data_IF_910430256322
#
_entry.id   IF_910430256322
#
_cell.length_a   1.000
_cell.length_b   1.000
_cell.length_c   1.000
_cell.angle_alpha   90.00
_cell.angle_beta   90.00
_cell.angle_gamma   90.00
#
_symmetry.space_group_name_H-M   'P 1'
#
loop_
_entity.id
_entity.type
_entity.pdbx_description
1 polymer ?
#
# COMPACT_ATOMS: atom_id res chain seq x y z
N UNK A 1 -5.30 -21.06 -9.31
CA UNK A 1 -4.06 -20.09 -9.43
C UNK A 1 -4.88 -18.86 -8.86
N UNK A 2 -5.47 -18.56 -7.66
CA UNK A 2 -5.69 -16.94 -7.69
C UNK A 2 -5.73 -17.07 -6.35
N UNK A 3 -4.77 -17.04 -5.26
CA UNK A 3 -4.55 -17.07 -3.91
C UNK A 3 -3.36 -16.23 -3.76
N UNK A 4 -2.37 -15.48 -4.69
CA UNK A 4 -1.58 -14.48 -3.86
C UNK A 4 -1.96 -13.22 -3.27
N UNK A 5 -3.35 -12.57 -4.40
CA UNK A 5 -3.72 -11.57 -3.86
C UNK A 5 -4.18 -11.29 -2.82
N UNK A 6 -4.88 -12.38 -1.92
CA UNK A 6 -5.40 -12.53 -0.54
C UNK A 6 -4.42 -12.68 0.29
N UNK A 7 -3.51 -13.17 0.32
CA UNK A 7 -2.06 -13.05 1.29
C UNK A 7 -0.98 -11.72 1.03
N UNK A 8 -0.99 -11.35 -0.15
CA UNK A 8 -0.75 -9.81 0.11
C UNK A 8 -1.59 -8.74 0.95
N UNK A 9 -2.77 -8.64 1.09
CA UNK A 9 -3.77 -8.65 1.63
C UNK A 9 -3.37 -8.53 3.36
N UNK A 10 -2.85 -9.37 3.61
CA UNK A 10 -2.60 -10.16 5.15
C UNK A 10 -1.14 -9.43 5.37
N UNK A 11 -0.65 -8.78 4.67
CA UNK A 11 0.68 -8.63 5.18
C UNK A 11 1.19 -6.90 4.34
N UNK A 12 0.46 -6.02 5.28
CA UNK A 12 0.01 -4.26 5.07
C UNK A 12 1.78 -3.72 4.67
N UNK A 13 2.26 -4.07 5.10
CA UNK A 13 4.05 -3.83 5.09
C UNK A 13 4.49 -3.95 3.70
N UNK A 14 3.88 -5.97 2.82
CA UNK A 14 4.35 -5.90 1.38
C UNK A 14 3.64 -5.08 0.76
N UNK A 15 1.95 -5.27 0.35
CA UNK A 15 1.46 -4.31 -0.14
C UNK A 15 2.21 -2.85 -0.09
N UNK A 16 2.02 -2.25 0.60
CA UNK A 16 2.49 -0.86 0.56
C UNK A 16 3.90 -0.81 0.01
N UNK A 17 4.88 -1.50 -0.02
CA UNK A 17 6.30 -2.05 -0.81
C UNK A 17 5.66 -2.27 -2.36
N UNK A 18 4.48 -2.79 -2.32
CA UNK A 18 4.00 -2.82 -4.17
C UNK A 18 3.54 -1.63 -4.62
N UNK A 19 2.97 -0.81 -3.96
CA UNK A 19 2.52 0.69 -4.03
C UNK A 19 3.31 1.47 -4.59
N UNK A 20 4.17 1.33 -3.79
CA UNK A 20 5.36 2.21 -4.47
C UNK A 20 5.92 1.66 -5.01
N UNK A 21 6.55 0.76 -5.23
CA UNK A 21 7.31 0.46 -6.47
C UNK A 21 6.56 0.92 -7.72
N UNK A 22 4.97 0.54 -7.99
CA UNK A 22 4.32 0.46 -8.72
C UNK A 22 4.43 2.36 -9.09
N UNK A 23 3.70 2.81 -8.38
CA UNK A 23 4.06 4.58 -8.64
C UNK A 23 5.14 5.21 -9.01
N UNK A 24 6.03 4.66 -8.94
CA UNK A 24 7.42 5.09 -9.13
C UNK A 24 7.62 4.77 -10.39
N UNK A 25 7.26 3.67 -10.63
CA UNK A 25 7.54 3.09 -12.42
C UNK A 25 6.37 3.99 -13.26
N UNK A 26 5.11 4.26 -12.59
CA UNK A 26 4.50 4.99 -13.36
C UNK A 26 5.15 6.45 -13.51
N UNK A 27 5.32 7.07 -12.51
CA UNK A 27 6.25 8.31 -12.83
C UNK A 27 7.53 8.30 -13.82
N UNK A 28 8.64 7.02 -13.93
CA UNK A 28 9.42 6.97 -14.63
C UNK A 28 8.96 6.99 -16.19
N UNK A 29 8.08 6.10 -16.25
CA UNK A 29 7.10 5.82 -17.37
C UNK A 29 6.66 6.95 -18.28
N UNK A 30 6.37 8.48 -17.26
CA UNK A 30 5.86 9.70 -17.54
C UNK A 30 4.64 9.93 -17.72
N UNK A 31 3.77 8.40 -16.75
CA UNK A 31 2.33 8.03 -17.00
C UNK A 31 1.64 9.02 -16.33
N UNK A 32 2.14 9.42 -15.02
CA UNK A 32 1.94 9.83 -13.78
C UNK A 32 2.99 11.30 -13.71
N UNK A 33 2.82 12.52 -13.35
CA UNK A 33 3.49 13.31 -12.76
C UNK A 33 3.69 13.08 -11.53
N UNK A 34 4.93 14.59 -11.10
CA UNK A 34 6.01 14.46 -9.49
C UNK A 34 4.60 14.68 -8.10
N UNK A 35 3.10 15.38 -8.38
CA UNK A 35 2.71 16.21 -7.81
C UNK A 35 1.56 14.55 -7.36
N UNK A 36 1.18 13.95 -8.98
CA UNK A 36 0.25 12.79 -8.70
C UNK A 36 1.11 11.51 -7.87
N UNK A 37 2.32 11.41 -7.77
CA UNK A 37 3.42 10.75 -7.18
C UNK A 37 3.28 11.12 -5.75
N UNK A 38 3.75 12.15 -5.72
CA UNK A 38 3.66 12.93 -4.00
C UNK A 38 2.26 12.32 -3.71
N UNK A 39 0.88 12.33 -4.08
CA UNK A 39 -0.01 12.24 -3.57
C UNK A 39 -0.20 10.70 -3.30
N UNK A 40 -0.28 9.76 -4.66
CA UNK A 40 -0.10 8.14 -4.34
C UNK A 40 0.95 7.64 -3.04
N UNK A 41 1.93 8.52 -3.34
CA UNK A 41 2.91 7.62 -1.52
C UNK A 41 2.26 8.33 -0.54
N UNK A 42 1.50 9.42 -0.31
CA UNK A 42 0.99 10.11 0.77
C UNK A 42 -0.41 8.91 1.05
N UNK A 43 -1.07 8.37 0.00
CA UNK A 43 -2.52 7.32 0.41
C UNK A 43 -2.12 6.32 0.51
N UNK A 44 -1.02 5.69 0.34
CA UNK A 44 -0.08 4.36 0.21
C UNK A 44 0.49 4.43 1.84
N UNK A 45 0.78 5.29 2.14
CA UNK A 45 1.57 5.44 3.88
C UNK A 45 0.30 5.77 5.00
N UNK A 46 -0.96 6.04 4.67
CA UNK A 46 -2.12 6.66 5.09
C UNK A 46 -2.44 4.73 5.24
N UNK A 47 -2.83 4.27 4.20
CA UNK A 47 -3.68 3.11 4.42
C UNK A 47 -2.69 1.82 4.83
N UNK A 48 -1.18 2.27 5.06
CA UNK A 48 -0.53 1.57 5.62
C UNK A 48 -0.99 1.74 7.09
N UNK A 49 -0.90 2.77 7.67
CA UNK A 49 -1.14 3.24 8.54
C UNK A 49 -2.45 2.67 9.19
N UNK A 50 -3.86 2.87 8.75
CA UNK A 50 -4.84 2.24 8.69
C UNK A 50 -4.69 0.87 8.82
N UNK A 51 -3.95 -0.12 8.07
CA UNK A 51 -4.27 -1.13 8.28
C UNK A 51 -3.23 -1.84 9.44
N UNK A 52 -2.10 -0.84 10.20
CA UNK A 52 -1.73 -1.74 10.85
C UNK A 52 -2.12 -0.84 12.46
N UNK A 53 -3.18 0.05 12.61
CA UNK A 53 -3.81 0.24 13.45
C UNK A 53 -5.60 -0.56 13.69
N UNK A 54 -5.74 -0.79 12.13
CA UNK A 54 -6.89 -2.18 12.04
C UNK A 54 -6.78 -3.68 12.63
N UNK A 55 -5.42 -3.90 12.35
CA UNK A 55 -4.82 -5.14 12.52
C UNK A 55 -4.30 -5.15 14.62
N UNK A 56 -3.86 -4.21 15.26
CA UNK A 56 -3.79 -3.40 16.42
C UNK A 56 -5.01 -3.81 17.34
N UNK A 57 -6.11 -3.37 16.63
CA UNK A 57 -7.56 -3.05 17.09
C UNK A 57 -8.14 -4.80 17.14
N UNK A 58 -7.98 -5.23 16.65
CA UNK A 58 -8.68 -6.72 16.09
C UNK A 58 -7.65 -7.57 17.08
N UNK A 59 -6.43 -7.42 17.66
CA UNK A 59 -5.69 -7.95 18.41
C UNK A 59 -5.74 -7.79 20.08
N UNK A 60 -6.49 -7.03 19.70
CA UNK A 60 -6.64 -5.99 21.28
C UNK A 60 -8.30 -6.72 21.95
N UNK A 61 -9.06 -6.75 21.33
CA UNK A 61 -10.95 -7.74 21.72
C UNK A 61 -10.56 -9.20 22.09
N UNK A 62 -9.50 -9.70 22.35
CA UNK A 62 -9.27 -10.82 22.80
C UNK A 62 -9.10 -10.93 24.48
#
# INVERSE_FOLDING_TARGET
>A
MASDDVALLAMPGAHHKALLKQANALHQGQVIDSDDLSDMLEFADAALAFAVESMLEIECDE
#
